data_IF_616077773505
#
_entry.id   IF_616077773505
#
_cell.length_a   1.000
_cell.length_b   1.000
_cell.length_c   1.000
_cell.angle_alpha   90.00
_cell.angle_beta   90.00
_cell.angle_gamma   90.00
#
_symmetry.space_group_name_H-M   'P 1'
#
loop_
_entity.id
_entity.type
_entity.pdbx_description
1 polymer ?
#
# COMPACT_ATOMS: atom_id res chain seq x y z
N UNK A 1 -12.45 14.34 -0.80
CA UNK A 1 -11.01 14.55 -1.02
C UNK A 1 -9.71 13.42 -0.79
N UNK A 2 -9.36 13.24 -1.66
CA UNK A 2 -8.48 12.16 -1.67
C UNK A 2 -7.69 12.04 -0.37
N UNK A 3 -7.02 11.36 0.32
CA UNK A 3 -5.31 11.62 0.99
C UNK A 3 -4.53 10.81 0.36
N UNK A 4 -3.60 11.45 0.42
CA UNK A 4 -2.10 10.87 -0.07
C UNK A 4 -1.29 10.81 0.88
N UNK A 5 -0.59 9.38 1.22
CA UNK A 5 0.46 9.43 1.73
C UNK A 5 1.86 8.59 1.16
N UNK A 6 2.92 8.98 1.21
CA UNK A 6 3.99 8.65 0.90
C UNK A 6 4.72 7.79 1.59
N UNK A 7 4.40 6.46 0.75
CA UNK A 7 5.51 5.42 1.44
C UNK A 7 6.90 5.31 1.52
N UNK A 8 7.67 5.10 2.57
CA UNK A 8 9.03 5.24 2.66
C UNK A 8 9.71 4.19 1.79
N UNK A 9 10.76 4.52 1.43
CA UNK A 9 11.91 3.36 0.94
C UNK A 9 11.99 2.27 1.15
N UNK A 10 12.47 2.21 2.37
CA UNK A 10 12.73 1.05 2.93
C UNK A 10 11.23 0.49 3.95
N UNK A 11 10.85 -0.67 3.42
CA UNK A 11 9.54 -1.30 4.39
C UNK A 11 9.38 -2.26 4.51
N UNK A 12 10.46 -2.22 5.87
CA UNK A 12 11.01 -3.74 6.58
C UNK A 12 10.24 -3.63 7.99
N UNK A 13 10.75 -4.59 8.79
CA UNK A 13 10.12 -4.79 10.25
C UNK A 13 9.73 -3.42 10.93
N UNK A 14 10.91 -2.39 11.05
CA UNK A 14 10.17 -0.89 11.67
C UNK A 14 9.29 -0.04 11.26
N UNK A 15 9.37 -0.38 10.11
CA UNK A 15 7.69 0.35 9.56
C UNK A 15 6.72 0.06 9.18
N UNK A 16 6.76 -1.34 9.88
CA UNK A 16 5.31 -1.66 9.83
C UNK A 16 4.60 -1.14 10.72
N UNK A 17 4.75 -0.67 11.69
CA UNK A 17 3.90 -0.20 13.19
C UNK A 17 3.37 1.43 12.24
N UNK A 18 4.78 2.02 12.31
CA UNK A 18 3.97 3.47 11.77
C UNK A 18 2.95 3.25 10.58
N UNK A 19 3.28 2.68 9.53
CA UNK A 19 2.73 2.75 8.10
C UNK A 19 1.54 2.04 8.57
N UNK A 20 1.06 0.85 9.70
CA UNK A 20 0.01 0.66 10.28
C UNK A 20 -0.96 2.02 11.21
N UNK A 21 -0.36 2.81 12.07
CA UNK A 21 -0.76 3.80 12.02
C UNK A 21 -1.34 4.81 11.50
N UNK A 22 -0.27 5.64 10.53
CA UNK A 22 -1.10 6.62 9.36
C UNK A 22 -2.20 5.87 8.43
N UNK A 23 -2.37 4.52 8.26
CA UNK A 23 -3.55 4.44 7.47
C UNK A 23 -4.72 3.74 8.65
N UNK A 24 -4.47 3.92 9.86
CA UNK A 24 -5.62 3.78 10.53
C UNK A 24 -6.23 5.27 11.18
N UNK A 25 -5.04 6.15 11.04
CA UNK A 25 -5.37 7.86 11.07
C UNK A 25 -6.73 8.41 9.84
N UNK A 26 -6.53 7.69 8.84
CA UNK A 26 -7.27 8.12 7.44
C UNK A 26 -8.17 6.78 6.96
N UNK A 27 -8.32 5.90 7.65
CA UNK A 27 -9.34 4.66 7.49
C UNK A 27 -10.80 5.59 7.56
N UNK A 28 -11.31 5.00 6.14
CA UNK A 28 -13.12 6.07 5.81
C UNK A 28 -12.38 7.14 4.84
N UNK A 29 -11.47 7.64 4.52
CA UNK A 29 -11.08 8.20 3.40
C UNK A 29 -10.21 7.74 2.37
N UNK A 30 -11.04 7.75 1.08
CA UNK A 30 -10.40 7.43 -0.40
C UNK A 30 -9.02 8.21 0.14
N UNK A 31 -7.88 7.28 -0.15
CA UNK A 31 -6.57 7.62 -0.11
C UNK A 31 -5.93 6.23 -1.46
N UNK A 32 -4.86 7.12 -2.01
CA UNK A 32 -3.59 6.66 -2.37
C UNK A 32 -2.43 6.75 -2.11
N UNK A 33 -1.91 5.60 -1.98
CA UNK A 33 -0.39 5.25 -1.59
C UNK A 33 0.51 5.45 -2.54
N UNK A 34 1.45 6.79 -2.45
CA UNK A 34 2.56 7.13 -3.50
C UNK A 34 3.70 5.96 -2.89
N UNK A 35 4.24 4.85 -4.20
CA UNK A 35 4.99 3.83 -4.21
C UNK A 35 6.51 4.10 -4.79
N UNK A 36 6.44 5.50 -5.48
CA UNK A 36 7.82 5.69 -5.84
C UNK A 36 9.04 5.63 -5.79
N UNK A 37 9.00 5.75 -3.88
CA UNK A 37 10.22 6.18 -3.51
C UNK A 37 10.36 4.21 -2.61
N UNK A 38 9.48 3.53 -3.02
CA UNK A 38 9.97 2.47 -2.43
C UNK A 38 10.80 0.96 -2.91
N UNK A 39 11.88 1.14 -2.04
CA UNK A 39 13.24 0.27 -2.80
C UNK A 39 13.07 -1.05 -2.57
N UNK A 40 12.40 -1.25 -0.86
CA UNK A 40 12.58 -2.25 -0.29
C UNK A 40 11.29 -3.08 0.14
N UNK A 41 10.84 -3.90 0.04
CA UNK A 41 9.32 -4.56 0.51
C UNK A 41 9.44 -5.71 1.02
N UNK A 42 9.10 -5.74 2.40
CA UNK A 42 9.14 -7.25 3.51
C UNK A 42 7.69 -7.23 3.83
N UNK A 43 7.88 -8.54 4.24
CA UNK A 43 6.47 -9.32 4.11
C UNK A 43 5.56 -9.00 5.39
N UNK A 44 5.58 -8.30 6.07
CA UNK A 44 5.27 -7.50 7.33
C UNK A 44 4.36 -6.53 6.89
N UNK A 45 4.75 -5.42 5.93
CA UNK A 45 4.37 -4.50 5.33
C UNK A 45 3.92 -4.75 4.65
N UNK A 46 3.69 -5.54 3.98
CA UNK A 46 2.97 -6.80 2.71
C UNK A 46 1.44 -7.10 4.10
N UNK A 47 2.29 -7.36 4.51
CA UNK A 47 0.46 -7.87 5.12
C UNK A 47 0.03 -6.36 5.81
N UNK A 48 0.18 -5.47 6.25
CA UNK A 48 -0.33 -4.24 6.70
C UNK A 48 -0.91 -3.83 5.59
N UNK A 49 -0.47 -3.66 4.25
CA UNK A 49 -0.98 -2.94 3.35
C UNK A 49 -2.07 -4.45 2.51
N UNK A 50 -2.15 -5.23 3.08
CA UNK A 50 -2.90 -6.24 2.38
C UNK A 50 -4.41 -6.51 3.27
N UNK A 51 -3.80 -6.23 4.28
CA UNK A 51 -5.12 -5.78 5.30
C UNK A 51 -5.56 -4.36 5.23
N UNK A 52 -5.03 -3.28 4.92
CA UNK A 52 -5.86 -1.98 4.67
C UNK A 52 -6.23 -1.96 3.37
N UNK A 53 -6.14 -3.01 2.08
CA UNK A 53 -6.80 -2.93 1.01
C UNK A 53 -7.99 -3.56 1.14
N UNK A 54 -7.74 -4.60 2.40
CA UNK A 54 -9.09 -5.18 2.69
C UNK A 54 -10.19 -4.44 3.07
N UNK A 55 -9.95 -3.70 4.18
CA UNK A 55 -10.37 -2.65 5.48
C UNK A 55 -11.01 -1.45 4.41
N UNK A 56 -10.48 -1.10 3.54
CA UNK A 56 -10.92 -0.05 2.86
C UNK A 56 -11.98 -0.66 1.49
N UNK A 57 -11.78 -1.69 1.12
CA UNK A 57 -12.74 -2.44 0.45
C UNK A 57 -13.97 -2.48 1.59
N UNK A 58 -14.60 -2.90 2.75
CA UNK A 58 -15.48 -2.91 3.38
C UNK A 58 -16.16 -1.69 3.81
N UNK A 59 -15.25 -0.55 3.88
CA UNK A 59 -15.52 0.63 4.19
C UNK A 59 -16.02 1.13 3.23
N UNK A 60 -16.25 0.46 1.73
CA UNK A 60 -16.64 1.27 0.54
C UNK A 60 -15.53 2.18 0.33
N UNK A 61 -15.07 2.38 0.62
CA UNK A 61 -13.42 3.41 -0.03
C UNK A 61 -12.69 2.96 -0.64
N UNK A 62 -12.47 3.85 -1.74
CA UNK A 62 -10.88 3.36 -2.54
C UNK A 62 -9.54 3.62 -1.92
N UNK A 63 -8.59 1.91 -1.87
CA UNK A 63 -7.08 2.28 -1.80
C UNK A 63 -6.29 2.43 -2.95
N UNK A 64 -5.47 3.17 -3.10
CA UNK A 64 -5.25 2.45 -4.56
C UNK A 64 -3.11 3.26 -4.40
N UNK A 65 -2.67 2.18 -5.23
CA UNK A 65 -1.45 2.36 -5.37
C UNK A 65 -1.08 3.42 -6.28
N UNK A 66 -0.34 4.36 -6.16
CA UNK A 66 0.44 5.42 -7.48
C UNK A 66 1.72 5.03 -7.61
N UNK A 67 2.04 5.22 -8.60
CA UNK A 67 3.74 5.45 -9.09
C UNK A 67 4.10 4.30 -8.62
N UNK A 68 3.90 3.41 -8.74
CA UNK A 68 4.22 1.88 -8.66
C UNK A 68 5.55 1.41 -9.66
N UNK A 69 6.74 1.27 -8.79
CA UNK A 69 7.98 1.20 -9.35
C UNK A 69 8.06 -0.35 -9.65
N UNK A 70 9.15 -0.44 -10.35
CA UNK A 70 9.08 -1.69 -10.95
C UNK A 70 10.19 -2.71 -9.42
N UNK A 71 10.59 -2.21 -8.61
CA UNK A 71 10.87 -2.51 -7.34
C UNK A 71 10.04 -3.07 -6.31
N UNK A 72 9.19 -2.57 -6.09
CA UNK A 72 7.51 -2.66 -5.58
C UNK A 72 6.91 -3.19 -5.78
N UNK A 73 6.33 -3.42 -7.35
CA UNK A 73 5.86 -4.47 -7.94
C UNK A 73 6.35 -6.08 -7.68
N UNK A 74 7.78 -6.00 -8.30
CA UNK A 74 8.65 -7.06 -8.50
C UNK A 74 8.66 -7.74 -7.10
N UNK A 75 8.89 -7.07 -5.66
CA UNK A 75 8.84 -7.62 -4.51
C UNK A 75 7.31 -7.68 -4.01
N UNK A 76 6.17 -7.53 -4.62
CA UNK A 76 5.28 -7.74 -4.43
C UNK A 76 4.75 -8.90 -4.85
N UNK A 77 4.85 -9.02 -5.86
CA UNK A 77 4.80 -10.77 -6.77
C UNK A 77 5.72 -11.63 -5.90
N UNK A 78 6.72 -11.24 -5.41
CA UNK A 78 7.61 -12.32 -4.84
C UNK A 78 7.38 -12.93 -3.76
N UNK A 79 6.52 -11.96 -3.07
CA UNK A 79 6.29 -12.39 -1.56
C UNK A 79 4.46 -12.90 -1.82
N UNK A 80 3.96 -13.25 -3.21
CA UNK A 80 2.94 -14.53 -3.17
C UNK A 80 1.79 -13.47 -3.22
N UNK A 81 1.89 -12.10 -3.16
CA UNK A 81 0.49 -11.16 -3.35
C UNK A 81 0.37 -10.55 -4.88
N UNK A 82 -0.80 -10.93 -5.10
CA UNK A 82 -1.30 -10.81 -6.82
C UNK A 82 -0.99 -9.28 -7.10
N UNK A 83 -0.24 -9.04 -8.27
CA UNK A 83 0.00 -8.30 -9.10
C UNK A 83 -1.58 -7.27 -9.17
N UNK A 84 -2.65 -7.87 -9.64
CA UNK A 84 -3.96 -7.02 -9.85
C UNK A 84 -4.43 -6.16 -8.67
N UNK A 85 -3.94 -6.56 -7.49
CA UNK A 85 -3.99 -5.63 -6.32
C UNK A 85 -3.31 -4.11 -6.86
N UNK A 86 -2.21 -4.15 -7.28
CA UNK A 86 -1.76 -2.90 -7.63
C UNK A 86 -2.18 -2.66 -8.76
N UNK A 87 -2.48 -3.15 -9.75
CA UNK A 87 -2.90 -2.35 -10.74
C UNK A 87 -4.65 -1.92 -10.85
N UNK A 88 -5.48 -2.53 -9.81
CA UNK A 88 -6.82 -1.79 -9.90
C UNK A 88 -7.12 -0.50 -9.59
N UNK A 89 -5.47 0.29 -8.75
CA UNK A 89 -5.28 1.74 -8.89
C UNK A 89 -4.95 2.67 -10.22
N UNK A 90 -4.51 1.82 -11.01
CA UNK A 90 -3.80 2.21 -12.37
C UNK A 90 -5.28 2.34 -13.11
N UNK A 91 -5.98 0.99 -13.28
CA UNK A 91 -6.84 0.89 -14.71
C UNK A 91 -8.48 1.66 -14.32
N UNK A 92 -8.05 2.66 -13.57
CA UNK A 92 -9.37 3.84 -13.00
C UNK A 92 -9.26 4.73 -14.03
#
# INVERSE_FOLDING_TARGET
MSTLIALPAVLDLRAADPLKAQLLAVRGQETALDASAVERLGGLCLQVLLSALATWRADGQSLTFINVTEAFASQWSALGASASDLALGEAA
#
